data_IF_384720056705
#
_entry.id   IF_384720056705
#
_cell.length_a   1.000
_cell.length_b   1.000
_cell.length_c   1.000
_cell.angle_alpha   90.00
_cell.angle_beta   90.00
_cell.angle_gamma   90.00
#
_symmetry.space_group_name_H-M   'P 1'
#
loop_
_entity.id
_entity.type
_entity.pdbx_description
1 polymer ?
#
# COMPACT_ATOMS: atom_id res chain seq x y z
N UNK A 1 1.43 20.36 2.91
CA UNK A 1 0.30 19.66 3.86
C UNK A 1 0.56 19.67 5.50
N UNK A 2 -0.61 20.45 6.01
CA UNK A 2 0.11 20.82 7.27
C UNK A 2 -0.62 19.29 8.24
N UNK A 3 -0.41 19.04 9.21
CA UNK A 3 -0.45 18.16 10.53
C UNK A 3 -2.15 18.35 11.10
N UNK A 4 -2.55 19.78 10.95
CA UNK A 4 -3.79 19.97 11.43
C UNK A 4 -4.64 19.76 10.37
N UNK A 5 -4.43 19.91 8.95
CA UNK A 5 -5.01 19.20 7.88
C UNK A 5 -5.61 18.44 8.07
N UNK A 6 -4.21 17.40 7.67
CA UNK A 6 -4.29 15.66 7.76
C UNK A 6 -5.60 15.02 8.84
N UNK A 7 -5.31 15.85 10.62
CA UNK A 7 -6.31 15.79 11.44
C UNK A 7 -7.98 16.26 11.06
N UNK A 8 -7.85 16.93 10.96
CA UNK A 8 -9.43 17.78 10.57
C UNK A 8 -10.13 16.76 9.25
N UNK A 9 -9.39 16.73 8.37
CA UNK A 9 -9.68 15.51 6.93
C UNK A 9 -10.24 14.14 7.63
N UNK A 10 -9.34 14.06 8.52
CA UNK A 10 -9.91 12.39 8.97
C UNK A 10 -11.06 12.52 9.72
N UNK A 11 -10.98 13.82 10.96
CA UNK A 11 -12.34 13.90 11.91
C UNK A 11 -13.66 13.78 11.33
N UNK A 12 -13.18 15.13 9.68
CA UNK A 12 -14.60 15.44 9.18
C UNK A 12 -15.24 13.32 8.30
N UNK A 13 -14.16 12.89 8.38
CA UNK A 13 -14.70 11.64 7.53
C UNK A 13 -15.36 10.38 8.52
N UNK A 14 -15.37 11.14 9.55
CA UNK A 14 -15.77 10.53 10.63
C UNK A 14 -14.50 9.53 11.87
N UNK A 15 -13.26 9.29 10.93
CA UNK A 15 -12.07 8.44 12.14
C UNK A 15 -11.80 9.70 12.93
N UNK A 16 -12.25 9.66 13.86
CA UNK A 16 -11.73 10.89 14.99
C UNK A 16 -10.33 9.98 15.93
N UNK A 17 -9.82 10.86 16.47
CA UNK A 17 -8.44 10.18 17.07
C UNK A 17 -7.77 9.64 16.31
N UNK A 18 -7.52 9.81 14.81
CA UNK A 18 -6.40 8.45 14.06
C UNK A 18 -5.24 9.23 14.25
N UNK A 19 -4.64 11.02 14.41
CA UNK A 19 -3.44 11.57 14.89
C UNK A 19 -3.49 12.08 16.02
N UNK A 20 -2.72 10.76 16.38
CA UNK A 20 -1.86 10.86 17.83
C UNK A 20 -0.31 11.74 17.90
N UNK A 21 -0.30 12.50 19.18
CA UNK A 21 0.99 13.30 19.04
C UNK A 21 1.33 13.07 21.04
N UNK A 22 2.85 11.84 20.83
CA UNK A 22 2.79 11.36 22.47
C UNK A 22 4.48 10.81 21.93
N UNK A 23 5.60 10.99 22.81
CA UNK A 23 7.00 11.34 22.88
C UNK A 23 7.29 12.23 21.81
N UNK A 24 7.07 13.02 21.77
CA UNK A 24 7.82 14.03 20.49
C UNK A 24 7.54 13.40 19.39
N UNK A 25 6.93 12.29 18.38
CA UNK A 25 6.40 11.78 17.76
C UNK A 25 5.07 12.00 17.30
N UNK A 26 4.45 11.69 15.30
CA UNK A 26 3.34 11.74 15.57
C UNK A 26 3.31 10.44 15.25
N UNK A 27 2.12 9.60 15.26
CA UNK A 27 1.45 8.46 15.24
C UNK A 27 0.30 8.29 14.31
N UNK A 28 -0.13 8.08 13.01
CA UNK A 28 -1.46 7.44 12.25
C UNK A 28 -1.79 6.20 12.90
N UNK A 29 -2.89 5.85 13.98
CA UNK A 29 -3.44 5.12 14.00
C UNK A 29 -4.97 4.76 12.75
N UNK A 30 -4.50 3.28 11.89
CA UNK A 30 -4.86 3.12 11.22
C UNK A 30 -6.20 1.88 11.17
N UNK A 31 -6.64 1.65 12.17
CA UNK A 31 -7.63 0.75 12.77
C UNK A 31 -8.72 0.40 11.68
N UNK A 32 -9.11 1.72 11.04
CA UNK A 32 -10.04 2.24 10.53
C UNK A 32 -9.94 2.92 9.09
N UNK A 33 -8.13 2.60 8.85
CA UNK A 33 -8.00 3.03 7.75
C UNK A 33 -7.27 1.96 6.93
N UNK A 34 -7.61 1.61 5.80
CA UNK A 34 -7.02 0.49 5.37
C UNK A 34 -6.25 1.34 3.86
N UNK A 35 -5.06 0.88 3.64
CA UNK A 35 -4.66 1.34 2.34
C UNK A 35 -4.80 0.17 1.04
N UNK A 36 -4.61 0.36 -0.17
CA UNK A 36 -4.27 -0.59 -1.07
C UNK A 36 -2.93 -1.07 -1.19
N UNK A 37 -1.57 -0.30 -0.90
CA UNK A 37 -0.39 -1.03 -0.78
C UNK A 37 -0.31 -2.17 0.44
N UNK A 38 -1.07 -1.96 1.44
CA UNK A 38 -1.42 -2.96 2.46
C UNK A 38 -2.04 -4.34 1.88
N UNK A 39 -2.75 -4.06 1.22
CA UNK A 39 -3.77 -5.15 0.12
C UNK A 39 -3.00 -5.79 -0.66
N UNK A 40 -2.10 -5.11 -1.48
CA UNK A 40 -0.91 -5.62 -2.40
C UNK A 40 0.14 -6.56 -1.94
N UNK A 41 0.98 -5.97 -0.72
CA UNK A 41 1.45 -6.64 0.29
C UNK A 41 1.09 -8.09 0.57
N UNK A 42 -0.29 -7.70 1.23
CA UNK A 42 -0.82 -9.07 1.97
C UNK A 42 -1.11 -10.19 0.85
N UNK A 43 -1.46 -9.75 -0.03
CA UNK A 43 -2.07 -10.41 -1.55
C UNK A 43 -0.41 -11.32 -1.85
N UNK A 44 0.49 -10.37 -1.60
CA UNK A 44 2.13 -10.89 -2.34
C UNK A 44 2.21 -11.73 -1.39
N UNK A 45 2.11 -11.94 0.27
CA UNK A 45 2.97 -12.82 0.64
C UNK A 45 1.78 -14.04 0.71
N UNK A 46 0.98 -13.88 0.60
CA UNK A 46 -0.29 -15.22 0.16
C UNK A 46 0.39 -16.11 -1.20
N UNK A 47 1.00 -15.43 -2.02
CA UNK A 47 1.05 -15.55 -3.70
C UNK A 47 2.41 -16.36 -3.61
N UNK A 48 3.33 -16.08 -2.27
CA UNK A 48 4.49 -16.56 -2.33
C UNK A 48 4.37 -18.01 -1.25
N UNK A 49 3.59 -17.67 -0.33
CA UNK A 49 3.31 -18.86 -0.17
C UNK A 49 2.29 -20.02 -0.80
N UNK A 50 1.28 -19.28 -1.48
CA UNK A 50 1.03 -20.44 -2.46
C UNK A 50 0.61 -19.68 -3.78
N UNK A 51 1.29 -20.37 -4.55
CA UNK A 51 0.90 -19.47 -6.30
C UNK A 51 0.22 -19.95 -6.80
N UNK A 52 -0.72 -19.21 -7.01
CA UNK A 52 -2.03 -20.14 -7.72
C UNK A 52 -2.55 -18.65 -8.82
N UNK A 53 -3.32 -19.25 -9.94
CA UNK A 53 -3.58 -18.23 -10.80
C UNK A 53 -4.60 -17.28 -10.15
N UNK A 54 -5.61 -17.25 -9.68
CA UNK A 54 -6.54 -16.52 -8.71
C UNK A 54 -5.65 -15.05 -8.46
N UNK A 55 -4.43 -15.71 -7.31
CA UNK A 55 -3.36 -14.67 -6.72
C UNK A 55 -2.59 -13.80 -7.48
N UNK A 56 -1.99 -14.41 -8.84
CA UNK A 56 -1.90 -14.07 -9.67
C UNK A 56 -2.28 -12.61 -10.25
N UNK A 57 -3.77 -13.02 -10.72
CA UNK A 57 -4.89 -12.05 -11.44
C UNK A 57 -4.96 -11.29 -10.45
N UNK A 58 -5.32 -11.32 -8.74
CA UNK A 58 -5.48 -10.07 -8.00
C UNK A 58 -4.63 -9.32 -7.98
N UNK A 59 -3.00 -9.73 -7.74
CA UNK A 59 -2.03 -8.91 -7.66
C UNK A 59 -1.80 -7.64 -9.41
N UNK A 60 -2.29 -7.96 -9.85
CA UNK A 60 -2.55 -8.01 -12.02
C UNK A 60 -3.14 -6.87 -11.31
N UNK A 61 -4.66 -7.04 -10.66
CA UNK A 61 -5.60 -6.06 -10.98
C UNK A 61 -5.17 -5.02 -9.51
N UNK A 62 -4.86 -5.24 -8.65
CA UNK A 62 -4.44 -4.25 -7.30
C UNK A 62 -3.02 -3.35 -7.88
N UNK A 63 -2.74 -3.88 -9.02
CA UNK A 63 -1.27 -3.03 -8.96
C UNK A 63 -1.38 -1.46 -9.88
N UNK A 64 -1.73 -0.70 -9.74
CA UNK A 64 -2.82 0.70 -10.76
C UNK A 64 -1.90 1.81 -10.80
N UNK A 65 -0.20 0.99 -10.91
CA UNK A 65 0.97 1.92 -11.48
C UNK A 65 1.56 2.12 -10.72
N UNK A 66 3.25 2.83 -10.65
CA UNK A 66 4.40 3.31 -10.05
C UNK A 66 3.46 3.95 -8.68
N UNK A 67 4.26 3.39 -7.46
CA UNK A 67 3.56 3.57 -6.23
C UNK A 67 4.34 4.66 -5.97
N UNK A 68 2.76 5.65 -5.64
CA UNK A 68 3.74 7.31 -5.34
C UNK A 68 4.47 8.01 -6.32
N UNK A 69 3.28 7.50 -7.62
CA UNK A 69 4.68 8.09 -8.89
C UNK A 69 4.45 10.01 -8.48
N UNK A 70 3.66 10.58 -8.20
CA UNK A 70 3.99 12.15 -8.33
C UNK A 70 4.67 12.82 -7.15
N UNK A 71 5.27 11.82 -6.17
CA UNK A 71 5.38 11.92 -5.14
C UNK A 71 7.17 11.59 -4.93
N UNK A 72 8.09 12.53 -5.52
CA UNK A 72 9.48 12.60 -5.20
C UNK A 72 10.22 12.16 -3.73
N UNK A 73 10.91 11.11 -3.17
CA UNK A 73 11.28 10.65 -1.86
C UNK A 73 12.13 9.41 -2.24
N UNK A 74 13.15 10.10 -1.63
CA UNK A 74 14.48 8.43 -1.87
C UNK A 74 13.49 7.13 -0.85
N UNK A 75 12.96 7.40 0.07
CA UNK A 75 12.27 6.40 0.40
C UNK A 75 11.47 5.54 0.44
N UNK A 76 10.60 6.51 -1.21
CA UNK A 76 9.84 5.85 -1.84
C UNK A 76 10.22 4.33 -3.16
N UNK A 77 11.90 5.17 -3.63
CA UNK A 77 12.15 4.16 -4.38
C UNK A 77 12.21 2.99 -4.09
N UNK A 78 12.43 1.90 -3.23
CA UNK A 78 12.47 1.18 -2.72
C UNK A 78 10.73 0.33 -3.16
N UNK A 79 10.08 0.89 -2.72
CA UNK A 79 8.67 0.54 -2.56
C UNK A 79 8.14 0.23 -4.30
N UNK A 80 9.12 1.56 -5.10
CA UNK A 80 8.78 1.62 -6.25
C UNK A 80 9.50 0.10 -7.30
N UNK A 81 10.64 -0.49 -7.16
CA UNK A 81 11.33 -1.25 -7.44
C UNK A 81 10.73 -2.54 -6.76
N UNK A 82 10.32 -2.67 -5.70
CA UNK A 82 9.81 -3.94 -5.34
C UNK A 82 8.15 -3.98 -5.53
N UNK A 83 7.41 -3.33 -6.15
CA UNK A 83 6.23 -3.66 -6.41
C UNK A 83 6.43 -3.95 -7.62
N UNK A 84 6.84 -3.10 -8.54
CA UNK A 84 7.41 -3.50 -10.04
C UNK A 84 7.88 -4.94 -10.15
N UNK A 85 8.63 -5.38 -9.60
CA UNK A 85 9.33 -6.92 -9.82
C UNK A 85 8.38 -7.91 -9.09
N UNK A 86 7.07 -7.25 -7.95
CA UNK A 86 5.75 -8.49 -7.36
C UNK A 86 5.01 -8.41 -8.91
N UNK A 87 5.15 -7.37 -9.96
CA UNK A 87 3.99 -7.28 -10.60
C UNK A 87 4.27 -7.82 -12.05
N UNK A 88 5.62 -7.62 -12.28
CA UNK A 88 6.32 -8.56 -12.90
C UNK A 88 6.06 -10.17 -12.78
N UNK A 89 6.70 -10.52 -11.34
CA UNK A 89 6.56 -11.90 -11.50
C UNK A 89 5.10 -12.94 -11.19
N UNK A 90 4.14 -11.88 -11.07
CA UNK A 90 2.48 -12.32 -11.24
C UNK A 90 2.26 -13.01 -12.43
N UNK A 91 2.56 -10.86 -13.64
CA UNK A 91 2.61 -11.27 -15.00
C UNK A 91 2.85 -12.96 -16.04
N UNK A 92 4.19 -12.27 -15.47
CA UNK A 92 5.04 -14.23 -16.03
C UNK A 92 4.18 -15.39 -15.71
N UNK A 93 3.88 -15.52 -13.92
CA UNK A 93 3.63 -16.75 -13.76
C UNK A 93 2.38 -16.91 -14.61
N UNK A 94 1.37 -15.75 -15.02
CA UNK A 94 0.15 -16.36 -15.54
C UNK A 94 0.12 -16.29 -17.19
N UNK A 95 1.62 -16.20 -17.77
CA UNK A 95 2.03 -16.40 -19.00
C UNK A 95 2.46 -17.79 -19.43
N UNK A 96 3.05 -18.37 -18.46
CA UNK A 96 3.96 -19.77 -18.36
C UNK A 96 3.11 -20.69 -18.11
N UNK A 97 2.25 -21.15 -17.36
CA UNK A 97 0.97 -21.74 -16.86
C UNK A 97 -0.41 -21.68 -17.83
#
# INVERSE_FOLDING_TARGET
MNQRHLKNDLENSGIVESVIYHDNRYFVIREEIECDSDLFERTYEEFKNQSTRELAKKLLSLYKGEYLAEFEALWVAEKRIRYREIYEKAKVYLSVV
#
